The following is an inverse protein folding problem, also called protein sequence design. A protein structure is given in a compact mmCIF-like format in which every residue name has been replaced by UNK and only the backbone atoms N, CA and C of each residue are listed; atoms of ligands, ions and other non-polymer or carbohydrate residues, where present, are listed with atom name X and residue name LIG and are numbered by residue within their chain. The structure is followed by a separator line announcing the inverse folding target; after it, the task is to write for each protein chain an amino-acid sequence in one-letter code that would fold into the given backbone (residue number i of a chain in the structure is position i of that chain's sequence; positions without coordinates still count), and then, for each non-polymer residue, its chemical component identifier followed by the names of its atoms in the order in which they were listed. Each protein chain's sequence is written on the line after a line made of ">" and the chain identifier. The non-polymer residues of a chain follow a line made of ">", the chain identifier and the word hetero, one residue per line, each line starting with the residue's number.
data_IF_288316016996
#
_entry.id   IF_288316016996
#
_cell.length_a   1.000
_cell.length_b   1.000
_cell.length_c   1.000
_cell.angle_alpha   90.00
_cell.angle_beta   90.00
_cell.angle_gamma   90.00
#
_symmetry.space_group_name_H-M   'P 1'
#
loop_
_entity.id
_entity.type
_entity.pdbx_description
1 polymer ?
#
# COMPACT_ATOMS: atom_id res chain seq x y z
N UNK A 1 -53.44 7.24 32.26
CA UNK A 1 -53.23 6.18 31.16
C UNK A 1 -52.28 6.87 30.07
N UNK A 2 -53.29 7.85 29.19
CA UNK A 2 -53.22 8.18 27.94
C UNK A 2 -52.15 8.75 27.69
N UNK A 3 -51.82 9.72 28.93
CA UNK A 3 -50.06 10.74 29.29
C UNK A 3 -49.19 10.10 29.02
N UNK A 4 -49.11 9.05 29.87
CA UNK A 4 -47.17 8.22 29.50
C UNK A 4 -47.34 7.64 28.71
N UNK A 5 -48.46 7.64 27.62
CA UNK A 5 -47.99 6.63 26.46
C UNK A 5 -47.89 7.79 25.27
N UNK A 6 -48.45 9.19 25.67
CA UNK A 6 -47.68 10.40 25.15
C UNK A 6 -46.43 10.72 24.67
N UNK A 7 -45.83 10.32 26.10
CA UNK A 7 -44.61 11.13 26.53
C UNK A 7 -43.31 9.98 25.99
N UNK A 8 -43.80 8.67 25.83
CA UNK A 8 -42.80 7.98 25.48
C UNK A 8 -42.96 7.57 23.99
N UNK A 9 -43.61 7.99 23.30
CA UNK A 9 -43.64 8.15 21.51
C UNK A 9 -42.61 9.62 21.40
N UNK A 10 -43.30 10.54 21.94
CA UNK A 10 -42.28 11.83 21.96
C UNK A 10 -41.00 11.65 21.93
N UNK A 11 -40.66 11.16 23.34
CA UNK A 11 -38.98 10.65 23.66
C UNK A 11 -38.72 9.51 22.30
N UNK A 12 -39.05 8.62 22.09
CA UNK A 12 -38.53 8.08 21.21
C UNK A 12 -38.41 8.38 19.95
N UNK A 13 -39.06 9.13 19.36
CA UNK A 13 -38.93 10.36 18.23
C UNK A 13 -37.93 11.05 18.15
N UNK A 14 -37.59 11.51 19.28
CA UNK A 14 -36.04 12.59 19.66
C UNK A 14 -35.29 11.54 19.45
N UNK A 15 -34.98 10.41 20.19
CA UNK A 15 -33.69 9.56 19.84
C UNK A 15 -33.70 8.92 18.40
N UNK A 16 -34.84 8.79 17.84
CA UNK A 16 -34.67 8.06 16.09
C UNK A 16 -33.90 9.04 15.67
N UNK A 17 -34.24 10.97 15.60
CA UNK A 17 -33.62 11.94 14.95
C UNK A 17 -32.45 11.71 15.50
N UNK A 18 -31.85 12.18 16.88
CA UNK A 18 -30.28 11.90 17.36
C UNK A 18 -29.99 11.25 16.39
N UNK A 19 -30.26 9.57 16.56
CA UNK A 19 -29.26 8.45 16.04
C UNK A 19 -29.16 9.11 14.22
N UNK A 20 -30.19 9.36 13.73
CA UNK A 20 -30.26 9.61 12.25
C UNK A 20 -29.08 10.95 11.82
N UNK A 21 -29.19 11.94 12.23
CA UNK A 21 -28.52 13.14 12.40
C UNK A 21 -26.64 12.80 12.67
N UNK A 22 -26.56 11.94 13.72
CA UNK A 22 -25.08 11.28 14.23
C UNK A 22 -24.89 10.81 13.22
N UNK A 23 -25.39 9.33 12.41
CA UNK A 23 -24.97 8.69 11.40
C UNK A 23 -25.14 9.47 10.03
N UNK A 24 -25.61 10.26 9.54
CA UNK A 24 -25.55 11.36 8.84
C UNK A 24 -24.13 12.09 8.43
N UNK A 25 -23.70 12.66 9.80
CA UNK A 25 -22.52 13.25 10.46
C UNK A 25 -21.64 12.34 10.55
N UNK A 26 -21.59 11.50 10.85
CA UNK A 26 -20.59 9.51 10.60
C UNK A 26 -19.71 10.36 9.34
N UNK A 27 -21.04 9.43 8.29
CA UNK A 27 -21.26 9.20 7.19
C UNK A 27 -20.12 10.30 6.15
N UNK A 28 -20.82 11.28 6.08
CA UNK A 28 -20.30 12.75 5.88
C UNK A 28 -18.39 13.56 6.21
N UNK A 29 -18.49 12.86 7.38
CA UNK A 29 -17.32 12.65 7.67
C UNK A 29 -16.08 12.10 7.00
N UNK A 30 -16.45 10.76 7.22
CA UNK A 30 -16.00 9.32 6.71
C UNK A 30 -15.56 9.85 4.84
N UNK A 31 -16.72 9.98 4.21
CA UNK A 31 -16.48 10.50 2.85
C UNK A 31 -15.35 11.60 2.63
N UNK A 32 -15.37 12.91 3.30
CA UNK A 32 -14.56 13.91 3.41
C UNK A 32 -13.16 13.41 3.76
N UNK A 33 -12.87 12.88 4.71
CA UNK A 33 -11.41 12.16 4.96
C UNK A 33 -11.02 10.89 3.58
N UNK A 34 -12.03 10.15 2.85
CA UNK A 34 -11.66 9.15 2.28
C UNK A 34 -11.23 10.27 1.01
N UNK A 35 -12.09 11.33 0.72
CA UNK A 35 -11.31 12.31 -0.33
C UNK A 35 -9.94 13.03 -0.37
N UNK A 36 -9.84 13.10 1.30
CA UNK A 36 -8.60 13.57 1.91
C UNK A 36 -7.62 12.95 1.31
N UNK A 37 -7.69 11.55 1.80
CA UNK A 37 -6.46 10.69 1.93
C UNK A 37 -6.37 10.19 0.10
N UNK A 38 -7.62 10.68 -0.53
CA UNK A 38 -6.87 9.85 -1.94
C UNK A 38 -6.05 11.25 -2.53
N UNK A 39 -6.42 12.46 -2.10
CA UNK A 39 -5.87 13.30 -2.54
C UNK A 39 -3.98 13.00 -1.89
N UNK A 40 -4.18 12.84 -0.96
CA UNK A 40 -2.60 12.49 -0.27
C UNK A 40 -2.10 11.83 -1.05
N UNK A 41 -2.50 10.06 -1.08
CA UNK A 41 -1.87 9.19 -2.22
C UNK A 41 -1.57 9.83 -3.40
N UNK A 42 -2.35 10.67 -4.19
CA UNK A 42 -1.54 10.95 -5.77
C UNK A 42 -0.93 12.13 -5.63
N UNK A 43 -0.82 12.65 -4.50
CA UNK A 43 0.17 13.57 -4.51
C UNK A 43 1.72 13.09 -3.91
N UNK A 44 1.84 11.87 -2.89
CA UNK A 44 2.92 11.02 -2.46
C UNK A 44 3.15 10.63 -4.02
N UNK A 45 1.95 9.56 -4.80
CA UNK A 45 2.71 8.99 -5.95
C UNK A 45 3.24 10.34 -6.62
N UNK A 46 2.41 11.48 -7.09
CA UNK A 46 3.04 12.59 -7.88
C UNK A 46 4.53 12.60 -7.38
N UNK A 47 5.09 12.75 -6.08
CA UNK A 47 6.30 13.06 -5.67
C UNK A 47 7.48 11.81 -5.98
N UNK A 48 6.69 10.68 -5.85
CA UNK A 48 7.66 9.54 -6.36
C UNK A 48 7.76 9.21 -7.56
N UNK A 49 7.28 9.89 -8.66
CA UNK A 49 7.57 9.78 -10.25
C UNK A 49 8.32 10.70 -10.60
N UNK A 50 7.98 12.34 -9.36
CA UNK A 50 8.98 13.15 -9.85
C UNK A 50 10.48 13.21 -9.02
N UNK A 51 10.64 12.35 -8.60
CA UNK A 51 12.01 11.07 -7.45
C UNK A 51 12.13 12.25 -6.33
N UNK A 52 11.02 12.99 -5.51
CA UNK A 52 10.94 13.17 -4.70
C UNK A 52 10.86 12.28 -3.41
N UNK A 53 11.73 11.39 -3.74
CA UNK A 53 11.40 10.28 -2.96
C UNK A 53 11.13 10.31 -1.00
N UNK A 54 11.72 10.81 -0.98
CA UNK A 54 11.70 12.05 0.72
C UNK A 54 10.22 12.32 0.85
N UNK A 55 9.55 13.45 0.25
CA UNK A 55 8.39 13.75 0.58
C UNK A 55 7.20 12.76 0.24
N UNK A 56 7.16 11.66 -0.65
CA UNK A 56 6.64 10.26 -1.16
C UNK A 56 6.55 9.89 0.43
N UNK A 57 7.94 9.16 1.22
CA UNK A 57 7.55 8.32 2.51
C UNK A 57 6.83 9.72 3.26
N UNK A 58 7.19 10.79 3.84
CA UNK A 58 6.95 11.30 4.53
C UNK A 58 5.05 11.38 4.27
N UNK A 59 4.56 11.64 3.42
CA UNK A 59 3.15 11.53 3.18
C UNK A 59 2.80 9.90 3.19
N UNK A 60 3.16 8.88 3.28
CA UNK A 60 2.79 7.54 3.02
C UNK A 60 2.71 7.34 4.58
N UNK A 61 3.87 7.88 5.56
CA UNK A 61 3.94 7.47 6.69
C UNK A 61 2.46 8.55 7.32
N UNK A 62 2.35 9.81 7.19
CA UNK A 62 1.25 10.30 7.85
C UNK A 62 0.29 10.00 7.59
N UNK A 63 -0.71 9.02 6.39
CA UNK A 63 -1.27 8.25 6.34
C UNK A 63 -1.33 6.92 7.32
N UNK A 64 -0.13 6.53 7.45
CA UNK A 64 -0.33 5.46 8.35
C UNK A 64 -0.01 5.25 9.85
N UNK A 65 0.06 7.01 10.01
CA UNK A 65 -0.17 7.44 11.26
C UNK A 65 -1.38 7.71 11.96
N UNK A 66 -1.71 8.24 10.99
CA UNK A 66 -3.69 8.54 11.12
C UNK A 66 -4.09 7.31 11.04
N UNK A 67 -3.47 6.10 11.53
CA UNK A 67 -5.06 4.58 11.08
C UNK A 67 -5.50 4.19 10.07
N UNK A 68 -5.22 5.33 9.12
CA UNK A 68 -5.69 5.02 7.44
C UNK A 68 -4.95 4.15 6.46
N UNK A 69 -3.72 3.73 6.84
CA UNK A 69 -2.55 2.62 5.94
C UNK A 69 -3.48 1.53 5.79
N UNK A 70 -3.67 1.62 4.07
CA UNK A 70 -3.78 0.35 3.53
C UNK A 70 -2.81 -0.57 3.12
N UNK A 71 -2.84 -1.96 2.73
CA UNK A 71 -1.83 -2.52 2.22
C UNK A 71 -1.19 -1.81 1.40
N UNK A 72 -1.49 -1.30 0.12
CA UNK A 72 -0.41 -0.49 -0.88
C UNK A 72 -0.01 0.77 -0.29
N UNK A 73 -0.35 1.72 0.48
CA UNK A 73 0.13 2.59 1.29
C UNK A 73 1.73 1.96 1.85
N UNK A 74 1.31 0.70 2.72
CA UNK A 74 2.52 0.22 3.33
C UNK A 74 3.86 -0.25 1.99
N UNK A 75 3.39 -1.14 1.07
CA UNK A 75 4.05 -1.24 -0.19
C UNK A 75 4.42 -0.55 -0.80
N UNK A 76 3.86 0.67 -0.79
CA UNK A 76 4.68 1.97 -1.90
C UNK A 76 5.45 2.54 -1.08
N UNK A 77 4.85 2.68 0.73
CA UNK A 77 6.01 2.97 0.96
C UNK A 77 7.19 2.51 1.10
N UNK A 78 7.53 0.88 1.35
CA UNK A 78 8.46 -0.23 1.38
C UNK A 78 9.21 -0.18 0.09
N UNK A 79 8.35 0.43 -1.08
CA UNK A 79 9.32 0.74 -2.55
C UNK A 79 9.87 1.51 -2.34
N UNK A 80 9.56 2.88 -2.08
CA UNK A 80 10.11 4.66 -1.56
C UNK A 80 11.48 4.03 -1.04
N UNK A 81 11.34 2.77 0.34
CA UNK A 81 12.49 2.97 1.20
C UNK A 81 13.56 2.52 0.80
N UNK A 82 13.17 0.89 -0.51
CA UNK A 82 14.12 0.44 -1.21
C UNK A 82 14.67 1.31 -2.51
N UNK A 83 14.38 2.40 -2.72
CA UNK A 83 14.71 3.51 -3.78
C UNK A 83 15.57 4.48 -3.24
N UNK A 84 15.68 4.41 -1.97
CA UNK A 84 16.13 5.03 -0.70
C UNK A 84 17.54 4.17 -0.24
N UNK A 85 17.69 3.20 -0.46
CA UNK A 85 18.69 2.14 0.06
C UNK A 85 18.05 1.97 1.40
N UNK A 86 17.04 1.65 2.23
CA UNK A 86 16.40 1.47 3.32
C UNK A 86 15.86 0.20 3.54
N UNK A 87 16.84 -0.65 3.10
CA UNK A 87 16.09 -2.49 2.94
C UNK A 87 15.37 -2.41 4.35
N UNK A 88 16.16 -2.49 5.38
CA UNK A 88 14.98 -2.83 6.79
C UNK A 88 14.14 -2.25 6.77
N UNK A 89 14.10 -1.20 6.90
CA UNK A 89 12.61 -0.47 6.86
C UNK A 89 11.62 -0.88 5.81
N UNK A 90 12.12 -1.05 4.17
CA UNK A 90 11.19 -1.41 3.73
C UNK A 90 10.52 -3.47 3.79
N UNK A 91 11.30 -3.60 4.58
CA UNK A 91 10.53 -5.18 4.99
C UNK A 91 10.02 -5.14 6.10
N UNK A 92 10.24 -4.20 6.80
CA UNK A 92 9.56 -3.97 8.17
C UNK A 92 7.78 -3.66 7.48
N UNK A 93 8.14 -2.88 6.66
CA UNK A 93 6.64 -2.01 6.00
C UNK A 93 6.05 -2.90 5.13
N UNK A 94 6.93 -3.82 4.86
CA UNK A 94 6.23 -5.32 3.47
C UNK A 94 5.46 -6.22 4.33
N UNK A 95 6.01 -6.56 5.81
CA UNK A 95 5.49 -7.32 6.80
C UNK A 95 4.16 -7.27 6.84
N UNK A 96 4.20 -5.68 7.30
CA UNK A 96 2.87 -4.98 7.18
C UNK A 96 2.09 -5.43 6.19
N UNK A 97 2.57 -4.59 5.25
CA UNK A 97 1.78 -4.96 3.71
C UNK A 97 0.97 -6.01 4.00
N UNK A 98 1.72 -6.87 3.75
CA UNK A 98 1.30 -9.08 3.11
C UNK A 98 0.47 -9.15 4.67
N UNK A 99 0.84 -9.04 5.65
CA UNK A 99 -0.44 -9.05 6.53
C UNK A 99 -1.97 -8.64 6.39
N UNK A 100 -2.11 -7.78 5.55
CA UNK A 100 -3.36 -6.76 5.38
C UNK A 100 -3.77 -7.56 3.71
N UNK A 101 -3.01 -8.08 3.11
CA UNK A 101 -3.29 -8.67 1.99
C UNK A 101 -1.54 -9.47 1.55
N UNK A 102 -2.46 -10.84 1.58
CA UNK A 102 -1.00 -11.82 1.20
C UNK A 102 -0.92 -12.65 -0.02
N UNK A 103 -1.91 -11.56 -1.14
CA UNK A 103 -1.97 -12.11 -2.17
C UNK A 103 -1.61 -11.54 -3.59
N UNK A 104 -1.24 -10.03 -2.80
CA UNK A 104 -0.76 -9.06 -4.10
C UNK A 104 0.17 -9.41 -4.17
N UNK A 105 0.60 -8.88 -5.99
CA UNK A 105 1.98 -9.55 -6.72
C UNK A 105 2.81 -8.37 -6.81
N UNK A 106 2.39 -7.13 -6.74
CA UNK A 106 3.46 -6.20 -6.02
C UNK A 106 4.15 -6.00 -4.92
N UNK A 107 3.32 -6.73 -3.65
CA UNK A 107 3.95 -7.34 -2.48
C UNK A 107 4.80 -7.89 -2.88
N UNK A 108 4.45 -8.71 -2.85
CA UNK A 108 5.42 -10.20 -3.14
C UNK A 108 6.45 -9.90 -4.03
N UNK A 109 6.75 -8.89 -4.94
CA UNK A 109 7.75 -8.82 -6.07
C UNK A 109 8.64 -7.47 -5.47
N UNK A 110 8.35 -6.81 -4.32
CA UNK A 110 8.71 -5.97 -3.72
C UNK A 110 9.52 -6.93 -1.86
N UNK A 111 8.81 -7.62 -1.81
CA UNK A 111 9.41 -8.86 -0.94
C UNK A 111 11.03 -9.04 -1.52
N UNK A 112 10.51 -9.74 -2.56
CA UNK A 112 11.77 -10.41 -3.72
C UNK A 112 12.87 -9.26 -3.27
N UNK A 113 12.61 -8.47 -3.90
CA UNK A 113 13.43 -7.27 -3.93
C UNK A 113 14.43 -6.67 -2.84
N UNK A 114 13.67 -6.85 -1.65
CA UNK A 114 14.13 -6.44 -0.79
C UNK A 114 15.22 -7.58 -0.17
N UNK A 115 14.71 -9.17 -0.34
CA UNK A 115 15.50 -9.72 -0.04
C UNK A 115 16.52 -9.68 -1.12
N UNK A 116 16.45 -9.75 -2.36
CA UNK A 116 18.07 -9.62 -3.10
C UNK A 116 18.94 -8.22 -2.60
N UNK A 117 18.10 -7.34 -2.59
CA UNK A 117 19.10 -6.19 -1.69
C UNK A 117 19.36 -6.05 -0.38
N UNK A 118 18.97 -7.59 0.00
CA UNK A 118 19.65 -7.32 1.33
C UNK A 118 20.47 -8.44 1.36
N UNK A 119 20.77 -9.25 -0.05
CA UNK A 119 21.61 -10.47 -0.04
C UNK A 119 21.45 -12.03 0.12
N UNK A 120 20.08 -12.02 0.66
CA UNK A 120 19.23 -13.17 1.20
C UNK A 120 18.75 -14.14 -0.56
N UNK A 121 19.34 -13.75 -1.57
CA UNK A 121 19.29 -14.39 -2.89
C UNK A 121 18.41 -15.62 -3.21
N UNK A 122 18.82 -16.41 -2.51
CA UNK A 122 17.81 -18.01 -2.47
C UNK A 122 16.76 -17.33 -2.10
N UNK A 123 16.09 -16.90 -0.97
CA UNK A 123 14.90 -16.39 -0.68
C UNK A 123 14.30 -15.62 -1.80
N UNK A 124 14.82 -14.85 -2.73
CA UNK A 124 14.68 -13.51 -3.49
C UNK A 124 14.43 -14.79 -5.06
N UNK A 125 15.14 -15.18 -4.98
CA UNK A 125 14.98 -16.56 -6.10
C UNK A 125 13.29 -17.16 -5.85
N UNK A 126 13.62 -18.00 -4.89
CA UNK A 126 12.42 -18.59 -5.04
C UNK A 126 10.92 -18.04 -4.82
N UNK A 127 10.92 -16.78 -4.50
CA UNK A 127 9.74 -16.08 -4.87
C UNK A 127 9.86 -15.39 -6.24
N UNK A 128 10.93 -15.20 -6.66
CA UNK A 128 10.72 -14.48 -8.31
C UNK A 128 10.34 -15.95 -9.40
N UNK A 129 10.41 -16.98 -8.97
CA UNK A 129 10.39 -18.11 -9.60
C UNK A 129 8.99 -18.95 -9.22
N UNK A 130 8.38 -18.37 -8.28
CA UNK A 130 6.92 -19.02 -7.49
C UNK A 130 5.79 -18.43 -8.38
N UNK A 131 6.07 -16.96 -9.14
CA UNK A 131 5.24 -16.09 -9.72
C UNK A 131 5.42 -16.34 -11.10
N UNK A 132 6.02 -16.98 -11.64
CA UNK A 132 6.46 -17.20 -12.67
C UNK A 132 5.82 -17.56 -13.93
N UNK A 133 4.93 -16.62 -14.91
CA UNK A 133 4.28 -16.29 -15.89
C UNK A 133 3.06 -16.14 -15.26
N UNK A 134 2.80 -15.50 -14.23
CA UNK A 134 1.81 -15.08 -13.78
C UNK A 134 1.41 -13.58 -14.19
N UNK A 135 0.30 -12.90 -14.90
CA UNK A 135 0.38 -11.32 -14.64
C UNK A 135 -0.36 -11.14 -13.67
N UNK A 136 0.17 -9.45 -13.78
CA UNK A 136 -0.37 -8.54 -12.56
C UNK A 136 -1.55 -7.97 -12.80
N UNK A 137 -1.83 -7.75 -14.24
CA UNK A 137 -3.37 -7.60 -14.40
C UNK A 137 -2.67 -7.61 -16.33
N UNK A 138 -4.23 -7.23 -17.05
CA UNK A 138 -4.22 -7.12 -18.51
C UNK A 138 -3.43 -7.06 -19.68
N UNK A 139 -2.47 -6.07 -18.83
CA UNK A 139 -1.67 -5.42 -19.87
C UNK A 139 0.06 -5.55 -18.87
N UNK A 140 0.54 -6.34 -17.70
CA UNK A 140 1.74 -6.72 -16.60
C UNK A 140 1.58 -7.83 -16.86
N UNK A 141 2.73 -8.14 -17.27
CA UNK A 141 3.22 -9.81 -16.63
C UNK A 141 3.96 -9.38 -15.57
N UNK A 142 4.27 -10.64 -14.80
CA UNK A 142 5.17 -10.52 -13.51
C UNK A 142 6.48 -10.72 -14.12
N UNK A 143 7.12 -10.66 -14.91
CA UNK A 143 8.30 -10.95 -15.50
C UNK A 143 8.80 -9.26 -16.38
N UNK A 144 7.43 -8.33 -16.22
CA UNK A 144 7.94 -7.23 -17.18
C UNK A 144 7.96 -6.63 -16.19
N UNK A 145 7.10 -6.62 -14.61
CA UNK A 145 7.16 -5.77 -13.60
C UNK A 145 8.63 -6.09 -13.40
N UNK A 146 8.77 -7.38 -12.82
CA UNK A 146 10.54 -7.15 -12.42
C UNK A 146 11.25 -6.71 -13.17
N UNK A 147 11.56 -6.85 -14.62
CA UNK A 147 12.10 -5.82 -15.48
C UNK A 147 12.29 -4.46 -15.59
N UNK A 148 10.70 -3.79 -15.60
CA UNK A 148 11.02 -2.95 -15.42
C UNK A 148 11.20 -1.95 -13.67
N UNK A 149 11.01 -3.13 -12.75
CA UNK A 149 11.55 -2.58 -11.19
C UNK A 149 13.19 -2.65 -10.91
N UNK A 150 13.69 -3.58 -11.93
CA UNK A 150 15.08 -3.44 -11.91
C UNK A 150 15.99 -2.63 -12.90
N UNK A 151 14.99 -2.22 -13.52
CA UNK A 151 15.55 -0.43 -14.66
C UNK A 151 15.48 0.67 -13.48
N UNK A 152 14.43 0.29 -12.60
CA UNK A 152 14.57 1.87 -12.43
C UNK A 152 15.72 1.89 -10.59
N UNK A 153 15.82 0.25 -10.59
CA UNK A 153 17.11 0.46 -9.20
C UNK A 153 18.18 0.52 -10.24
N UNK A 154 18.48 0.50 -10.99
CA UNK A 154 19.71 0.87 -11.78
C UNK A 154 19.74 2.12 -12.10
N UNK A 155 18.87 3.21 -12.36
CA UNK A 155 18.65 4.60 -12.54
C UNK A 155 19.12 5.17 -11.67
N UNK A 156 18.90 4.17 -10.04
CA UNK A 156 18.82 4.94 -8.87
C UNK A 156 20.14 4.58 -8.72
N UNK A 157 20.94 3.90 -9.13
CA UNK A 157 22.56 3.80 -8.93
C UNK A 157 22.40 2.51 -7.58
N UNK A 158 21.56 1.84 -7.62
CA UNK A 158 20.95 -0.11 -6.92
C UNK A 158 21.32 -0.68 -8.20
N UNK A 159 22.40 -1.85 -7.95
CA UNK A 159 22.85 -2.58 -8.90
C UNK A 159 23.22 -4.00 -8.14
N UNK A 160 22.61 -5.25 -8.41
CA UNK A 160 22.58 -6.92 -8.47
C UNK A 160 23.10 -7.42 -9.34
N UNK A 161 24.21 -8.19 -9.29
CA UNK A 161 24.94 -8.87 -10.39
C UNK A 161 23.84 -10.33 -10.56
N UNK A 162 22.76 -10.28 -9.77
CA UNK A 162 21.67 -11.18 -9.88
C UNK A 162 20.38 -10.93 -11.14
N UNK A 163 20.42 -9.73 -11.40
CA UNK A 163 19.25 -8.99 -12.07
C UNK A 163 19.19 -9.81 -13.11
N UNK A 164 20.39 -10.00 -13.90
CA UNK A 164 20.02 -10.61 -15.66
C UNK A 164 19.67 -12.09 -15.38
N UNK A 165 20.44 -12.92 -14.33
CA UNK A 165 20.06 -14.18 -14.32
C UNK A 165 18.42 -14.29 -13.71
N UNK A 166 17.96 -13.39 -12.80
CA UNK A 166 16.85 -13.58 -12.32
C UNK A 166 15.89 -13.38 -13.49
N UNK A 167 16.08 -12.57 -14.89
CA UNK A 167 15.10 -11.91 -15.43
C UNK A 167 15.25 -13.32 -16.54
N UNK A 168 16.60 -14.09 -16.83
CA UNK A 168 16.35 -15.19 -17.26
C UNK A 168 15.65 -16.56 -17.20
N UNK A 169 15.51 -16.56 -15.78
CA UNK A 169 14.65 -17.16 -14.95
C UNK A 169 13.51 -17.40 -15.04
N UNK A 170 12.68 -15.94 -15.40
CA UNK A 170 11.76 -15.85 -15.73
C UNK A 170 11.07 -15.78 -16.87
N UNK A 171 11.73 -16.00 -18.03
CA UNK A 171 11.48 -16.41 -19.48
C UNK A 171 10.63 -17.35 -19.89
#
# INVERSE_FOLDING_TARGET
>A
MKTILYLLVILAGQILYAQNSENTSAKNTSSIVNNELKIKRKNAGNAAKANDLMTAINIYKEIIVSGNGTAMDYNSLAWNYLLTKQYSKAMESLNIANSLNDKDLYIKGNFAHAYLLMGEVEKAKEIYIKYKGRQIDESMSWAQMIDIDFQEFKLKGINSVYFETILDSLK
#
